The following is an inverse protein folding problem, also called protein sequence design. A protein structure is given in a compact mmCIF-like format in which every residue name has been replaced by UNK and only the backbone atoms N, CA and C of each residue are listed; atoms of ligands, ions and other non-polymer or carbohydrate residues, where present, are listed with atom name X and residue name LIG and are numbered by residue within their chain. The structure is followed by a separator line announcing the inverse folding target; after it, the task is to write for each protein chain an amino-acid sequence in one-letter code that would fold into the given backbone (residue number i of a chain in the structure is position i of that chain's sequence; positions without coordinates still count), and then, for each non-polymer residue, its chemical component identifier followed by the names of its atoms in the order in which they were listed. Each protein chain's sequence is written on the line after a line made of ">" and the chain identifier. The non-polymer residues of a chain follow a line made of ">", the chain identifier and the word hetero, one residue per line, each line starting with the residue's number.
data_IF_806854041476
#
_entry.id   IF_806854041476
#
_cell.length_a   1.000
_cell.length_b   1.000
_cell.length_c   1.000
_cell.angle_alpha   90.00
_cell.angle_beta   90.00
_cell.angle_gamma   90.00
#
_symmetry.space_group_name_H-M   'P 1'
#
loop_
_entity.id
_entity.type
_entity.pdbx_description
1 polymer ?
#
# COMPACT_ATOMS: atom_id res chain seq x y z
N UNK A 1 -5.24 54.90 25.00
CA UNK A 1 -5.82 55.98 25.75
C UNK A 1 -6.86 55.87 24.06
N UNK A 2 -8.10 55.71 24.89
CA UNK A 2 -9.49 56.09 23.70
C UNK A 2 -9.65 55.00 22.45
N UNK A 3 -10.12 53.97 22.16
CA UNK A 3 -11.18 54.05 20.79
C UNK A 3 -12.52 55.06 20.52
N UNK A 4 -12.38 55.09 19.28
CA UNK A 4 -14.18 55.43 19.12
C UNK A 4 -14.52 55.05 17.27
N UNK A 5 -15.45 54.23 17.13
CA UNK A 5 -16.24 54.06 16.11
C UNK A 5 -16.12 54.11 14.67
N UNK A 6 -16.34 53.34 13.80
CA UNK A 6 -17.28 52.61 13.09
C UNK A 6 -18.04 53.35 12.48
N UNK A 7 -18.63 52.66 11.38
CA UNK A 7 -19.96 53.12 10.55
C UNK A 7 -20.31 51.75 9.64
N UNK A 8 -20.90 50.93 10.40
CA UNK A 8 -22.55 50.11 9.88
C UNK A 8 -23.22 50.94 8.61
N UNK A 9 -23.53 50.15 7.81
CA UNK A 9 -24.97 49.81 6.92
C UNK A 9 -25.00 48.52 5.84
N UNK A 10 -25.30 47.56 5.81
CA UNK A 10 -27.04 46.96 6.55
C UNK A 10 -27.01 45.90 5.09
N UNK A 11 -27.03 44.46 5.91
CA UNK A 11 -27.86 43.80 6.85
C UNK A 11 -29.11 43.12 6.20
N UNK A 12 -29.66 42.66 5.55
CA UNK A 12 -31.01 41.10 5.55
C UNK A 12 -30.30 40.40 5.55
N UNK A 13 -30.85 39.15 5.85
CA UNK A 13 -31.81 38.84 6.93
C UNK A 13 -31.02 36.99 7.18
N UNK A 14 -30.95 36.69 8.16
CA UNK A 14 -31.52 36.05 9.33
C UNK A 14 -32.49 34.77 9.60
N UNK A 15 -32.08 33.96 9.72
CA UNK A 15 -32.43 33.19 11.38
C UNK A 15 -32.28 31.81 11.28
N UNK A 16 -31.28 31.71 12.14
CA UNK A 16 -32.12 31.48 13.69
C UNK A 16 -30.54 30.43 14.47
N UNK A 17 -30.31 31.23 15.50
CA UNK A 17 -29.45 31.17 16.53
C UNK A 17 -29.73 30.46 17.84
N UNK A 18 -28.62 29.69 18.15
CA UNK A 18 -28.24 29.42 19.41
C UNK A 18 -29.43 29.34 20.58
N UNK A 19 -29.54 27.73 21.37
CA UNK A 19 -30.28 27.81 22.78
C UNK A 19 -29.45 26.19 23.42
N UNK A 20 -28.98 26.87 24.56
CA UNK A 20 -28.29 25.50 25.24
C UNK A 20 -27.84 24.69 25.61
N UNK A 21 -26.80 24.94 26.65
CA UNK A 21 -26.25 24.12 27.46
C UNK A 21 -26.94 23.41 27.89
N UNK A 22 -27.55 22.13 27.84
CA UNK A 22 -28.45 21.20 28.52
C UNK A 22 -27.40 19.85 28.93
N UNK A 23 -26.62 19.67 30.11
CA UNK A 23 -26.02 18.39 30.52
C UNK A 23 -27.34 17.87 30.57
N UNK A 24 -27.27 16.71 29.76
CA UNK A 24 -28.25 15.67 28.95
C UNK A 24 -27.90 14.46 30.28
N UNK A 25 -28.48 14.71 31.62
CA UNK A 25 -28.14 13.49 32.80
C UNK A 25 -28.51 12.18 31.99
N UNK A 26 -27.40 11.30 30.91
CA UNK A 26 -27.38 9.99 31.00
C UNK A 26 -28.35 9.42 31.64
N UNK A 27 -29.44 8.97 31.91
CA UNK A 27 -30.14 7.66 32.48
C UNK A 27 -29.41 6.57 32.44
N UNK A 28 -28.95 5.77 33.27
CA UNK A 28 -28.33 4.60 32.96
C UNK A 28 -29.72 3.87 32.48
N UNK A 29 -29.25 3.32 31.05
CA UNK A 29 -30.53 2.36 30.16
C UNK A 29 -30.10 2.46 28.99
N UNK A 30 -29.69 3.09 27.87
CA UNK A 30 -30.01 3.55 26.58
C UNK A 30 -28.52 4.06 25.85
N UNK A 31 -27.58 3.02 26.24
CA UNK A 31 -26.53 3.47 25.33
C UNK A 31 -26.36 2.28 24.26
N UNK A 32 -27.25 1.74 23.82
CA UNK A 32 -27.62 0.76 23.38
C UNK A 32 -27.59 0.70 21.61
N UNK A 33 -27.57 1.25 21.01
CA UNK A 33 -27.36 1.56 19.44
C UNK A 33 -26.65 2.65 18.76
N UNK A 34 -25.99 2.16 17.45
CA UNK A 34 -25.37 2.95 16.17
C UNK A 34 -24.35 3.12 17.05
N UNK A 35 -23.40 2.55 17.36
CA UNK A 35 -21.89 2.99 16.69
C UNK A 35 -21.08 1.64 15.74
N UNK A 36 -21.00 2.09 14.51
CA UNK A 36 -20.90 1.41 13.27
C UNK A 36 -19.11 0.87 14.20
N UNK A 37 -19.17 -0.74 14.49
CA UNK A 37 -18.24 -1.04 15.05
C UNK A 37 -16.94 -1.21 14.34
N UNK A 38 -15.84 -0.68 14.05
CA UNK A 38 -14.34 -0.95 13.35
C UNK A 38 -13.93 -2.23 14.07
N UNK A 39 -13.62 -2.90 13.05
CA UNK A 39 -12.88 -4.44 12.72
C UNK A 39 -11.90 -4.04 13.90
N UNK A 40 -11.31 -4.93 14.12
CA UNK A 40 -10.19 -5.13 15.67
C UNK A 40 -8.72 -5.58 14.85
N UNK A 41 -9.06 -6.36 13.44
CA UNK A 41 -8.16 -6.36 12.49
C UNK A 41 -7.29 -5.24 11.77
N UNK A 42 -6.69 -4.42 11.50
CA UNK A 42 -6.46 -3.17 10.70
C UNK A 42 -7.06 -3.65 9.21
N UNK A 43 -7.80 -2.91 8.52
CA UNK A 43 -7.71 -3.64 6.77
C UNK A 43 -8.82 -4.36 6.87
N UNK A 44 -9.04 -4.95 7.88
CA UNK A 44 -11.17 -6.00 8.08
C UNK A 44 -11.80 -5.02 7.53
N UNK A 45 -12.99 -5.81 7.07
CA UNK A 45 -14.13 -5.44 6.99
C UNK A 45 -15.33 -5.61 8.28
N UNK A 46 -15.75 -4.92 8.64
CA UNK A 46 -16.85 -5.36 9.85
C UNK A 46 -18.33 -6.09 9.48
N UNK A 47 -18.54 -7.02 9.34
CA UNK A 47 -20.01 -7.32 9.24
C UNK A 47 -20.17 -8.67 10.44
N UNK A 48 -21.18 -8.40 11.64
CA UNK A 48 -21.23 -9.12 12.12
C UNK A 48 -22.08 -10.34 12.10
N UNK A 49 -21.59 -11.31 12.51
CA UNK A 49 -22.62 -13.07 12.27
C UNK A 49 -23.66 -12.29 13.43
N UNK A 50 -24.79 -13.54 12.78
CA UNK A 50 -26.01 -13.67 14.20
C UNK A 50 -25.74 -13.72 15.61
N UNK A 51 -26.41 -12.81 15.92
CA UNK A 51 -25.95 -12.70 17.62
C UNK A 51 -26.02 -14.45 17.87
N UNK A 52 -27.02 -15.64 17.96
CA UNK A 52 -26.95 -17.06 18.38
C UNK A 52 -25.94 -17.74 17.66
N UNK A 53 -24.89 -17.29 16.59
CA UNK A 53 -23.91 -17.72 16.09
C UNK A 53 -23.01 -17.74 16.94
N UNK A 54 -22.26 -17.55 18.02
CA UNK A 54 -21.15 -17.43 18.63
C UNK A 54 -21.94 -16.96 20.36
N UNK A 55 -20.94 -17.53 20.92
CA UNK A 55 -20.66 -16.89 22.40
C UNK A 55 -20.21 -15.49 22.91
N UNK A 56 -21.03 -15.03 23.79
CA UNK A 56 -20.37 -13.69 24.51
C UNK A 56 -19.46 -14.15 25.08
N UNK A 57 -18.09 -13.32 25.19
CA UNK A 57 -16.72 -13.90 26.20
C UNK A 57 -16.01 -15.41 25.57
N UNK A 58 -15.43 -15.62 26.44
CA UNK A 58 -14.13 -17.14 25.75
C UNK A 58 -14.53 -17.53 27.61
N UNK A 59 -14.52 -18.82 27.64
CA UNK A 59 -13.94 -19.69 28.83
C UNK A 59 -12.76 -20.05 28.93
N UNK A 60 -11.23 -20.13 28.12
CA UNK A 60 -10.54 -20.53 27.90
C UNK A 60 -9.37 -19.26 27.34
N UNK A 61 -7.90 -18.61 27.58
CA UNK A 61 -7.28 -18.15 27.10
C UNK A 61 -6.66 -18.42 25.71
N UNK A 62 -6.82 -17.66 24.70
CA UNK A 62 -6.26 -17.23 23.24
C UNK A 62 -5.19 -18.51 22.89
N UNK A 63 -4.95 -19.53 22.57
CA UNK A 63 -3.87 -20.27 21.94
C UNK A 63 -3.38 -20.89 21.01
N UNK A 64 -4.21 -20.85 19.66
CA UNK A 64 -4.38 -21.68 18.53
C UNK A 64 -5.42 -20.44 17.49
N UNK A 65 -4.99 -20.63 16.53
CA UNK A 65 -5.82 -20.45 15.27
C UNK A 65 -5.97 -21.35 14.49
N UNK A 66 -7.05 -21.72 14.11
CA UNK A 66 -7.10 -22.73 13.08
C UNK A 66 -7.96 -21.91 11.49
N UNK A 67 -7.01 -22.68 10.50
CA UNK A 67 -7.60 -22.43 9.23
C UNK A 67 -8.62 -23.26 8.40
N UNK A 68 -9.61 -22.88 8.32
CA UNK A 68 -10.48 -23.61 7.28
C UNK A 68 -10.83 -23.37 6.52
N UNK A 69 -11.05 -24.32 5.01
CA UNK A 69 -11.73 -23.67 4.02
C UNK A 69 -13.10 -23.89 3.53
N UNK A 70 -13.79 -22.72 3.59
CA UNK A 70 -15.30 -23.00 3.58
C UNK A 70 -16.38 -23.55 2.84
N UNK A 71 -16.01 -24.25 1.68
CA UNK A 71 -16.56 -25.41 0.81
C UNK A 71 -17.54 -24.39 0.14
N UNK A 72 -16.86 -22.73 -0.05
CA UNK A 72 -17.92 -21.92 -0.48
C UNK A 72 -17.77 -20.90 -0.80
N UNK A 73 -18.46 -19.51 -1.05
CA UNK A 73 -17.91 -18.37 -2.21
C UNK A 73 -17.61 -17.50 -0.92
N UNK A 74 -17.04 -16.43 -0.76
CA UNK A 74 -16.80 -15.44 0.79
C UNK A 74 -17.83 -14.52 0.89
N UNK A 75 -19.21 -14.72 -0.14
CA UNK A 75 -20.17 -13.73 0.27
C UNK A 75 -21.01 -14.75 0.61
N UNK A 76 -21.07 -15.90 0.14
CA UNK A 76 -21.70 -17.15 0.83
C UNK A 76 -21.93 -17.22 1.98
N UNK A 77 -20.48 -17.54 2.07
CA UNK A 77 -20.06 -17.65 3.82
C UNK A 77 -20.14 -16.33 4.84
N UNK A 78 -20.04 -15.45 4.81
CA UNK A 78 -20.58 -13.86 5.36
C UNK A 78 -22.10 -14.09 5.41
N UNK A 79 -22.61 -14.44 4.29
CA UNK A 79 -24.15 -14.66 4.52
C UNK A 79 -24.92 -15.92 5.64
N UNK A 80 -24.59 -17.19 5.49
CA UNK A 80 -24.47 -18.09 6.03
C UNK A 80 -23.96 -17.61 7.66
N UNK A 81 -23.47 -17.52 7.84
CA UNK A 81 -23.32 -16.75 9.45
C UNK A 81 -24.17 -15.51 10.13
N UNK A 82 -24.14 -14.95 8.68
CA UNK A 82 -25.78 -14.34 9.24
C UNK A 82 -26.99 -14.57 9.38
N UNK A 83 -27.14 -15.78 9.04
CA UNK A 83 -28.21 -16.36 9.14
C UNK A 83 -28.54 -16.98 11.01
N UNK A 84 -29.55 -16.55 11.41
CA UNK A 84 -29.64 -17.04 12.95
C UNK A 84 -29.86 -18.52 12.99
N UNK A 85 -30.31 -19.17 12.28
CA UNK A 85 -30.46 -20.60 12.21
C UNK A 85 -29.07 -21.63 11.72
N UNK A 86 -28.18 -20.93 11.74
CA UNK A 86 -27.05 -21.67 11.21
C UNK A 86 -26.13 -22.39 12.16
N UNK A 87 -26.20 -21.50 13.34
CA UNK A 87 -25.51 -22.12 14.71
C UNK A 87 -24.05 -22.50 14.33
N UNK A 88 -23.29 -21.55 13.71
CA UNK A 88 -22.05 -21.74 13.20
C UNK A 88 -21.43 -20.58 13.17
N UNK A 89 -20.00 -20.25 13.00
CA UNK A 89 -19.48 -18.86 13.06
C UNK A 89 -17.96 -18.86 12.63
N UNK A 90 -16.93 -17.74 11.81
CA UNK A 90 -15.63 -17.84 12.31
C UNK A 90 -15.88 -16.49 12.33
N UNK A 91 -14.44 -16.17 13.04
CA UNK A 91 -13.60 -14.87 13.56
C UNK A 91 -13.91 -13.96 12.41
N UNK A 92 -13.19 -14.57 11.10
CA UNK A 92 -12.52 -13.87 10.01
C UNK A 92 -13.14 -14.80 8.65
N UNK A 93 -13.11 -14.14 8.01
CA UNK A 93 -13.30 -14.73 6.50
C UNK A 93 -12.66 -14.10 5.33
N UNK A 94 -11.60 -14.86 4.84
CA UNK A 94 -10.60 -14.13 3.76
C UNK A 94 -11.20 -14.66 2.42
N UNK A 95 -11.10 -13.54 1.50
CA UNK A 95 -11.23 -13.73 0.03
C UNK A 95 -10.33 -14.11 -0.77
N UNK A 96 -10.52 -15.34 -1.99
CA UNK A 96 -9.73 -16.08 -2.59
C UNK A 96 -9.00 -15.02 -3.73
N UNK A 97 -9.69 -14.15 -3.93
CA UNK A 97 -9.53 -13.16 -5.87
C UNK A 97 -8.54 -11.98 -5.04
N UNK A 98 -8.48 -11.43 -3.69
CA UNK A 98 -7.93 -10.38 -3.44
C UNK A 98 -6.86 -10.21 -2.48
N UNK A 99 -7.18 -11.40 -1.43
CA UNK A 99 -7.16 -11.41 -0.64
C UNK A 99 -7.80 -10.22 0.81
N UNK A 100 -9.46 -9.79 0.27
CA UNK A 100 -9.48 -9.28 1.70
C UNK A 100 -10.54 -9.77 2.39
N UNK A 101 -10.33 -9.34 3.69
CA UNK A 101 -10.04 -9.53 4.81
C UNK A 101 -11.85 -9.62 5.40
N UNK A 102 -12.57 -10.10 6.19
CA UNK A 102 -14.06 -9.65 6.85
C UNK A 102 -13.79 -10.16 7.83
N UNK A 103 -14.06 -9.19 9.49
CA UNK A 103 -14.26 -9.81 10.56
C UNK A 103 -15.93 -9.68 10.62
N UNK A 104 -16.25 -11.03 11.31
CA UNK A 104 -17.40 -11.48 12.03
C UNK A 104 -17.83 -11.53 13.23
N UNK A 105 -16.98 -12.34 14.12
CA UNK A 105 -17.08 -12.48 15.48
C UNK A 105 -15.73 -11.36 16.23
N UNK A 106 -15.69 -11.22 17.45
CA UNK A 106 -14.93 -10.44 18.12
C UNK A 106 -13.77 -11.54 18.53
N UNK A 107 -12.60 -10.96 19.10
CA UNK A 107 -11.54 -12.13 19.19
C UNK A 107 -11.89 -12.52 20.86
N UNK A 108 -12.25 -11.53 21.37
CA UNK A 108 -12.94 -12.24 22.75
C UNK A 108 -14.04 -12.79 22.98
N UNK A 109 -15.20 -12.78 22.09
CA UNK A 109 -15.79 -13.87 21.70
C UNK A 109 -15.58 -15.33 21.39
N UNK A 110 -16.65 -16.02 21.45
CA UNK A 110 -16.10 -17.86 21.35
C UNK A 110 -17.09 -17.91 19.94
N UNK A 111 -16.62 -17.88 18.73
CA UNK A 111 -17.31 -18.15 17.24
C UNK A 111 -17.48 -19.85 17.68
N UNK A 112 -18.13 -20.49 16.88
CA UNK A 112 -18.67 -21.53 16.74
C UNK A 112 -18.20 -22.39 15.21
N UNK A 113 -17.16 -22.73 15.71
CA UNK A 113 -16.04 -23.03 14.75
C UNK A 113 -15.15 -24.18 13.98
N UNK A 114 -14.64 -24.92 15.41
CA UNK A 114 -14.30 -26.14 15.64
C UNK A 114 -14.81 -26.83 17.00
N UNK A 115 -15.68 -26.98 17.33
CA UNK A 115 -16.02 -27.65 18.12
C UNK A 115 -15.83 -27.63 20.02
N UNK A 116 -15.10 -28.66 20.34
CA UNK A 116 -14.17 -28.63 21.46
C UNK A 116 -13.11 -27.33 21.92
N UNK A 117 -12.57 -26.77 20.24
CA UNK A 117 -11.67 -26.09 20.26
C UNK A 117 -12.05 -24.51 20.34
N UNK A 118 -13.53 -24.15 20.02
CA UNK A 118 -14.16 -22.60 20.42
C UNK A 118 -13.22 -22.48 21.28
N UNK A 119 -13.77 -22.42 22.80
CA UNK A 119 -12.99 -21.48 23.39
C UNK A 119 -12.01 -21.04 23.39
N UNK A 120 -10.94 -21.73 23.13
CA UNK A 120 -9.29 -21.74 22.92
C UNK A 120 -8.55 -21.16 21.76
N UNK A 121 -9.60 -20.95 20.68
CA UNK A 121 -9.12 -21.29 19.70
C UNK A 121 -9.60 -19.55 18.31
N UNK A 122 -8.98 -19.15 17.58
CA UNK A 122 -9.61 -17.86 17.09
C UNK A 122 -9.65 -18.71 15.64
N UNK A 123 -10.78 -18.68 14.63
CA UNK A 123 -11.14 -19.35 13.19
C UNK A 123 -11.08 -18.66 12.00
N UNK A 124 -10.11 -18.66 11.11
CA UNK A 124 -10.22 -18.26 9.87
C UNK A 124 -10.56 -18.65 8.67
N UNK A 125 -11.40 -18.39 8.16
CA UNK A 125 -12.34 -19.31 6.96
C UNK A 125 -11.89 -18.58 5.58
N UNK A 126 -11.32 -19.25 4.57
CA UNK A 126 -10.87 -19.35 3.78
C UNK A 126 -12.14 -19.61 2.61
N UNK A 127 -12.31 -18.62 1.31
CA UNK A 127 -13.13 -19.25 0.12
C UNK A 127 -12.68 -19.60 -0.62
N UNK A 128 -13.49 -21.01 -0.96
CA UNK A 128 -12.90 -22.09 -2.12
C UNK A 128 -13.34 -23.26 -1.70
N UNK A 129 -12.67 -24.57 -2.49
CA UNK A 129 -13.32 -25.42 -2.45
C UNK A 129 -11.82 -26.85 -1.95
N UNK A 130 -11.80 -27.62 -0.91
CA UNK A 130 -10.60 -28.02 -0.93
C UNK A 130 -9.74 -29.15 -2.03
N UNK A 131 -10.57 -29.33 -3.15
CA UNK A 131 -10.26 -30.49 -3.73
C UNK A 131 -10.04 -29.53 -5.43
N UNK A 132 -10.13 -28.30 -5.48
CA UNK A 132 -9.30 -27.31 -6.35
C UNK A 132 -8.05 -26.39 -5.96
N UNK A 133 -6.98 -26.52 -6.32
CA UNK A 133 -6.11 -25.35 -5.15
C UNK A 133 -5.86 -23.87 -6.39
N UNK A 134 -7.06 -24.07 -7.67
CA UNK A 134 -6.98 -22.80 -7.94
C UNK A 134 -7.35 -21.97 -6.67
N UNK A 135 -8.00 -21.95 -5.90
CA UNK A 135 -8.44 -20.99 -4.49
C UNK A 135 -7.84 -20.34 -3.60
N UNK A 136 -6.65 -21.16 -3.74
CA UNK A 136 -5.44 -20.80 -3.00
C UNK A 136 -4.90 -19.95 -3.66
N UNK A 137 -5.31 -19.18 -3.50
CA UNK A 137 -4.33 -17.95 -4.06
C UNK A 137 -3.39 -17.01 -3.81
N UNK A 138 -2.10 -16.54 -4.23
CA UNK A 138 -1.14 -16.21 -3.36
C UNK A 138 -1.69 -14.48 -2.40
N UNK A 139 -2.45 -13.57 -3.48
CA UNK A 139 -2.91 -12.84 -2.14
C UNK A 139 -3.39 -13.56 -1.10
N UNK A 140 -4.63 -14.37 -1.25
CA UNK A 140 -5.22 -15.19 0.05
C UNK A 140 -3.93 -15.58 1.21
N UNK A 141 -3.42 -16.23 0.77
CA UNK A 141 -2.15 -16.52 1.77
C UNK A 141 -1.29 -15.64 2.38
N UNK A 142 -0.97 -14.64 1.57
CA UNK A 142 -0.23 -13.36 1.76
C UNK A 142 -1.12 -12.45 2.53
N UNK A 143 -2.98 -12.20 2.74
CA UNK A 143 -3.41 -11.44 4.03
C UNK A 143 -3.64 -12.25 4.92
N UNK A 144 -3.99 -13.72 4.66
CA UNK A 144 -4.21 -14.61 5.82
C UNK A 144 -3.41 -14.99 7.36
N UNK A 145 -1.70 -14.89 6.26
CA UNK A 145 -0.71 -15.00 7.11
C UNK A 145 -0.30 -14.04 7.49
N UNK A 146 -1.22 -12.75 7.29
CA UNK A 146 -0.45 -11.40 7.87
C UNK A 146 -1.65 -11.56 8.84
N UNK A 147 -2.94 -12.12 9.08
CA UNK A 147 -4.07 -11.68 9.89
C UNK A 147 -3.84 -12.48 11.31
N UNK A 148 -3.12 -13.97 10.45
CA UNK A 148 -2.72 -14.97 11.73
C UNK A 148 -1.34 -14.52 12.29
N UNK A 149 -0.24 -13.79 11.64
CA UNK A 149 0.79 -13.29 12.57
C UNK A 149 0.62 -12.20 13.17
N UNK A 150 -0.31 -11.25 12.81
CA UNK A 150 -1.38 -10.35 13.67
C UNK A 150 -2.01 -11.03 15.02
N UNK A 151 -2.74 -11.62 14.90
CA UNK A 151 -3.93 -12.22 15.80
C UNK A 151 -2.68 -13.43 16.98
N UNK A 152 -1.53 -13.60 16.15
CA UNK A 152 -0.37 -14.55 16.89
C UNK A 152 0.24 -13.29 17.75
N UNK A 153 0.83 -12.37 17.81
CA UNK A 153 1.47 -11.10 17.82
C UNK A 153 0.94 -10.58 18.86
N UNK A 154 -0.71 -11.06 19.16
CA UNK A 154 -1.50 -9.64 20.00
C UNK A 154 -1.61 -10.56 21.16
N UNK A 155 -1.88 -11.94 21.07
CA UNK A 155 -2.58 -13.28 21.37
C UNK A 155 -1.09 -14.25 22.22
N UNK A 156 -0.25 -13.97 21.74
CA UNK A 156 1.00 -14.60 22.33
C UNK A 156 0.95 -15.49 21.86
N UNK A 157 0.79 -15.76 20.54
CA UNK A 157 0.22 -17.47 19.90
C UNK A 157 2.23 -17.93 19.64
N UNK A 158 2.47 -18.78 19.62
CA UNK A 158 3.80 -19.17 19.21
C UNK A 158 3.18 -19.45 17.24
N UNK A 159 4.05 -19.17 16.58
CA UNK A 159 3.80 -19.15 15.27
C UNK A 159 4.36 -20.46 14.37
N UNK A 160 4.25 -21.31 15.49
CA UNK A 160 4.34 -22.84 14.25
C UNK A 160 2.91 -23.37 13.89
N UNK A 161 3.25 -24.87 13.80
CA UNK A 161 2.31 -25.66 13.18
C UNK A 161 1.34 -26.38 14.40
N UNK A 162 2.12 -26.32 15.71
CA UNK A 162 1.40 -26.84 17.30
C UNK A 162 0.38 -25.88 17.15
N UNK A 163 0.60 -24.88 17.05
CA UNK A 163 -0.54 -23.25 17.46
C UNK A 163 -1.67 -22.85 16.10
N UNK A 164 -1.30 -22.96 14.83
CA UNK A 164 -1.60 -22.64 13.83
C UNK A 164 -2.03 -24.09 12.85
N UNK A 165 -3.36 -24.06 13.43
CA UNK A 165 -3.78 -25.78 12.82
C UNK A 165 -4.45 -25.68 11.84
N UNK A 166 -5.01 -26.56 11.04
CA UNK A 166 -6.10 -27.16 10.19
C UNK A 166 -7.37 -27.15 10.67
N UNK A 167 -8.17 -27.11 10.78
CA UNK A 167 -9.41 -27.80 11.13
C UNK A 167 -9.24 -29.20 11.19
N UNK A 168 -9.04 -29.41 10.18
CA UNK A 168 -8.77 -31.13 9.82
C UNK A 168 -7.91 -31.87 11.42
N UNK A 169 -7.11 -31.53 11.57
CA UNK A 169 -6.11 -31.36 12.86
C UNK A 169 -6.72 -30.85 14.50
N UNK A 170 -7.87 -30.59 14.30
CA UNK A 170 -8.34 -30.23 15.76
C UNK A 170 -9.03 -31.35 16.55
N UNK A 171 -9.10 -31.40 18.25
CA UNK A 171 -9.43 -32.92 18.32
C UNK A 171 -11.10 -32.93 17.95
N UNK A 172 -11.29 -34.32 18.13
CA UNK A 172 -13.00 -34.21 17.80
C UNK A 172 -13.52 -33.92 16.36
N UNK A 173 -12.44 -33.45 15.42
CA UNK A 173 -13.24 -32.81 14.36
C UNK A 173 -13.60 -34.33 13.07
N UNK A 174 -14.88 -34.10 12.51
CA UNK A 174 -14.80 -34.89 11.44
C UNK A 174 -14.93 -34.28 10.02
N UNK A 175 -13.96 -33.27 10.20
CA UNK A 175 -13.64 -32.02 8.62
C UNK A 175 -12.26 -32.42 7.88
N UNK A 176 -12.61 -32.29 7.02
CA UNK A 176 -11.38 -32.70 6.15
C UNK A 176 -10.43 -31.01 5.63
N UNK A 177 -11.10 -30.12 6.12
CA UNK A 177 -10.18 -28.60 5.68
C UNK A 177 -9.29 -28.44 6.17
N UNK A 178 -8.15 -27.83 5.97
CA UNK A 178 -7.64 -26.61 4.26
C UNK A 178 -7.87 -27.52 3.26
N UNK A 179 -7.64 -29.08 3.69
CA UNK A 179 -7.41 -29.81 2.42
C UNK A 179 -6.25 -29.64 2.14
N UNK A 180 -6.10 -31.17 1.02
CA UNK A 180 -4.65 -31.51 0.76
C UNK A 180 -4.16 -30.60 -0.13
N UNK A 181 -4.72 -29.29 -0.98
CA UNK A 181 -4.01 -28.47 -1.96
C UNK A 181 -3.32 -27.39 -1.05
N UNK A 182 -4.28 -26.75 0.22
CA UNK A 182 -3.27 -25.96 1.34
C UNK A 182 -2.33 -26.23 1.72
N UNK A 183 -1.26 -25.38 1.39
CA UNK A 183 0.66 -25.21 0.93
C UNK A 183 0.76 -25.09 2.06
N UNK A 184 0.91 -25.87 3.42
CA UNK A 184 1.56 -25.30 4.71
C UNK A 184 3.39 -24.55 4.33
N UNK A 185 3.64 -25.03 3.72
CA UNK A 185 5.13 -24.73 3.49
C UNK A 185 5.30 -22.96 3.21
N UNK A 186 4.36 -22.91 2.29
CA UNK A 186 4.33 -21.60 1.73
C UNK A 186 3.70 -20.53 3.16
N UNK A 187 2.39 -20.94 3.47
CA UNK A 187 1.59 -20.38 4.25
C UNK A 187 2.43 -19.74 5.91
N UNK A 188 3.09 -20.87 6.22
CA UNK A 188 4.10 -20.78 7.24
C UNK A 188 5.30 -20.45 7.24
N UNK A 189 6.22 -20.18 5.93
CA UNK A 189 6.87 -19.04 5.02
C UNK A 189 6.81 -18.01 5.04
N UNK A 190 5.40 -17.70 4.79
CA UNK A 190 4.82 -16.00 5.17
C UNK A 190 4.69 -15.57 6.43
N UNK A 191 4.03 -16.71 7.19
CA UNK A 191 3.90 -16.11 8.48
C UNK A 191 5.33 -16.12 9.26
N UNK A 192 6.49 -16.73 8.41
CA UNK A 192 7.84 -16.60 9.47
C UNK A 192 8.72 -15.72 8.65
N UNK A 193 8.42 -15.31 7.71
CA UNK A 193 9.52 -14.14 6.79
C UNK A 193 9.49 -12.94 7.29
N UNK A 194 10.28 -12.55 7.96
CA UNK A 194 10.71 -11.21 6.90
C UNK A 194 11.68 -11.52 6.56
N UNK A 195 12.46 -10.63 5.74
CA UNK A 195 13.12 -10.94 4.44
C UNK A 195 15.30 -10.37 5.75
N UNK A 196 15.87 -10.72 4.50
CA UNK A 196 16.88 -10.02 4.40
C UNK A 196 16.69 -9.63 2.80
N UNK A 197 17.45 -8.46 2.54
CA UNK A 197 18.02 -8.15 1.50
C UNK A 197 17.30 -6.86 1.02
N UNK A 198 17.95 -5.79 0.19
CA UNK A 198 17.95 -4.95 -0.88
C UNK A 198 16.72 -3.59 -0.78
N UNK A 199 17.77 -2.70 -0.45
CA UNK A 199 17.27 -1.37 -0.20
C UNK A 199 17.08 -0.75 -1.61
N UNK A 200 15.74 -0.94 -1.87
CA UNK A 200 15.37 0.52 -3.41
C UNK A 200 14.09 1.32 -2.44
N UNK A 201 14.46 2.79 -2.62
CA UNK A 201 13.69 3.74 -2.27
C UNK A 201 13.41 4.71 -3.53
N UNK A 202 12.11 5.02 -3.78
CA UNK A 202 11.59 6.41 -4.44
C UNK A 202 9.92 6.30 -4.96
N UNK A 203 9.66 6.87 -4.23
CA UNK A 203 8.29 7.19 -5.28
C UNK A 203 8.29 8.57 -4.83
N UNK A 204 6.66 9.42 -5.17
CA UNK A 204 6.69 11.11 -5.40
C UNK A 204 6.56 11.44 -3.97
N UNK A 205 6.68 12.92 -3.83
CA UNK A 205 6.16 13.65 -2.12
C UNK A 205 5.29 12.89 -1.35
N UNK A 206 6.00 12.06 -0.29
CA UNK A 206 4.73 11.47 0.14
C UNK A 206 3.89 12.14 1.16
N UNK A 207 2.87 12.03 1.53
CA UNK A 207 1.57 12.52 1.94
C UNK A 207 0.98 11.44 2.49
N UNK A 208 1.46 10.63 3.48
CA UNK A 208 0.96 9.16 3.67
C UNK A 208 -0.30 9.81 4.67
N UNK A 209 0.04 11.01 5.11
CA UNK A 209 -1.46 11.54 6.20
C UNK A 209 -2.84 12.47 5.61
N UNK A 210 -2.55 12.67 4.70
CA UNK A 210 -3.19 13.61 3.74
C UNK A 210 -3.61 14.98 4.26
N UNK A 211 -2.09 15.39 4.76
CA UNK A 211 -2.07 17.33 5.70
C UNK A 211 -1.18 18.01 4.67
N UNK A 212 -0.83 17.70 3.44
CA UNK A 212 -0.36 18.42 2.62
C UNK A 212 1.13 18.25 2.50
N UNK A 213 1.94 17.30 3.51
CA UNK A 213 3.00 17.84 3.73
C UNK A 213 3.87 16.34 3.45
N UNK A 214 5.12 15.90 3.00
CA UNK A 214 5.34 14.93 2.57
C UNK A 214 6.22 14.54 3.97
N UNK A 215 5.70 13.18 4.57
CA UNK A 215 5.98 12.17 5.23
C UNK A 215 7.47 11.49 4.48
N UNK A 216 7.60 10.87 5.86
CA UNK A 216 8.86 9.34 5.23
C UNK A 216 8.47 8.06 5.48
N UNK A 217 8.28 7.40 4.68
CA UNK A 217 8.66 5.99 4.61
C UNK A 217 9.71 5.04 4.92
N UNK A 218 10.02 3.68 5.68
CA UNK A 218 10.92 3.38 5.52
C UNK A 218 10.01 1.63 5.36
N UNK A 219 10.69 1.16 4.63
CA UNK A 219 10.32 -0.50 4.65
C UNK A 219 11.53 -1.15 5.23
N UNK A 220 11.15 -1.56 6.57
CA UNK A 220 12.31 -2.61 7.05
C UNK A 220 12.13 -4.11 6.78
N UNK A 221 12.99 -4.36 5.43
CA UNK A 221 12.99 -5.81 4.69
C UNK A 221 14.11 -7.08 5.84
N UNK A 222 13.87 -6.58 7.17
CA UNK A 222 14.22 -7.64 8.03
C UNK A 222 12.87 -8.67 8.76
N UNK A 223 12.88 -8.91 9.65
CA UNK A 223 12.54 -10.57 10.30
C UNK A 223 10.92 -10.17 9.77
N UNK A 224 10.39 -8.75 10.06
CA UNK A 224 9.47 -8.60 9.50
C UNK A 224 8.58 -7.59 8.53
N UNK A 225 9.31 -7.59 7.74
CA UNK A 225 8.96 -6.88 6.51
C UNK A 225 7.68 -5.50 6.94
N UNK A 226 8.53 -4.76 7.67
CA UNK A 226 7.31 -3.77 8.50
C UNK A 226 7.52 -2.29 7.71
N UNK A 227 6.18 -1.53 7.59
CA UNK A 227 6.67 -0.30 6.79
C UNK A 227 6.42 0.53 8.09
N UNK A 228 7.29 1.53 8.01
CA UNK A 228 7.51 2.39 9.13
C UNK A 228 7.00 4.28 8.79
N UNK A 229 6.24 4.65 9.31
CA UNK A 229 6.14 5.91 8.66
C UNK A 229 6.71 7.06 9.77
N UNK A 230 7.00 7.89 9.51
CA UNK A 230 7.29 9.49 10.11
C UNK A 230 6.40 10.60 9.58
N UNK A 231 6.10 11.05 10.29
CA UNK A 231 4.63 12.22 9.58
C UNK A 231 5.34 13.58 9.86
N UNK A 232 5.32 14.43 8.77
CA UNK A 232 5.78 15.28 8.61
C UNK A 232 5.05 16.58 9.57
N UNK A 233 5.85 17.52 10.44
CA UNK A 233 5.11 18.71 10.34
C UNK A 233 5.69 19.98 10.08
N UNK A 234 6.01 20.07 9.02
CA UNK A 234 7.12 21.04 8.07
C UNK A 234 7.79 21.71 8.69
N UNK A 235 8.61 21.42 10.22
CA UNK A 235 9.46 21.72 10.68
C UNK A 235 9.94 20.65 11.40
N UNK A 236 9.69 19.39 11.45
CA UNK A 236 10.51 18.32 11.73
C UNK A 236 9.47 16.89 11.26
N UNK A 237 10.17 15.97 11.68
CA UNK A 237 8.99 14.85 11.23
C UNK A 237 8.97 13.98 12.82
N UNK A 238 7.25 14.24 13.16
CA UNK A 238 6.86 13.72 14.04
C UNK A 238 7.39 12.40 15.20
N UNK A 239 7.62 12.07 16.50
CA UNK A 239 7.77 10.89 17.06
C UNK A 239 8.98 9.80 16.55
N UNK A 240 8.80 8.86 17.24
CA UNK A 240 9.67 7.82 17.20
C UNK A 240 8.90 7.16 15.86
N UNK A 241 9.62 6.35 14.87
CA UNK A 241 8.82 6.02 13.69
C UNK A 241 7.65 4.50 14.08
N UNK A 242 6.79 5.24 13.75
CA UNK A 242 5.20 4.25 13.91
C UNK A 242 5.37 3.28 13.27
N UNK A 243 4.99 2.15 13.16
CA UNK A 243 4.76 1.29 12.83
C UNK A 243 3.17 1.32 11.86
N UNK A 244 3.56 0.97 10.94
CA UNK A 244 2.05 1.68 9.91
C UNK A 244 1.52 0.44 9.52
N UNK A 245 2.25 -0.76 8.66
CA UNK A 245 2.15 -1.94 7.90
C UNK A 245 2.70 -3.06 8.63
N UNK A 246 2.59 -3.93 9.09
CA UNK A 246 3.15 -5.88 8.41
C UNK A 246 3.29 -6.41 7.49
N UNK A 247 4.65 -6.64 6.98
CA UNK A 247 4.91 -7.68 6.19
C UNK A 247 4.27 -6.76 4.72
N UNK A 248 4.74 -6.10 4.25
CA UNK A 248 4.67 -5.25 3.10
C UNK A 248 6.03 -5.05 2.03
N UNK A 249 6.07 -5.66 1.17
CA UNK A 249 7.16 -5.82 0.35
C UNK A 249 8.66 -6.95 0.76
N UNK A 250 7.83 -7.97 0.35
CA UNK A 250 8.47 -9.42 0.27
C UNK A 250 9.84 -8.98 -0.17
N UNK A 251 10.89 -10.30 0.25
CA UNK A 251 12.03 -10.28 -0.39
C UNK A 251 12.04 -10.48 -2.09
N UNK A 252 12.68 -9.46 -2.85
CA UNK A 252 12.77 -9.08 -4.01
C UNK A 252 11.81 -8.51 -4.72
N UNK A 253 10.67 -8.27 -3.56
CA UNK A 253 9.84 -7.01 -4.13
C UNK A 253 10.61 -6.07 -4.39
N UNK A 254 9.77 -4.82 -5.38
CA UNK A 254 10.00 -3.54 -6.03
C UNK A 254 8.90 -2.77 -5.20
N UNK A 255 9.11 -1.39 -4.56
CA UNK A 255 8.31 -0.90 -3.35
C UNK A 255 8.43 0.40 -4.12
N UNK A 256 6.84 1.36 -3.90
CA UNK A 256 7.14 2.48 -4.42
C UNK A 256 5.25 2.99 -3.33
N UNK A 257 5.35 4.20 -3.64
CA UNK A 257 4.15 5.19 -2.69
C UNK A 257 3.28 6.05 -3.83
N UNK A 258 2.54 6.03 -3.76
CA UNK A 258 1.43 6.93 -4.19
C UNK A 258 0.27 7.06 -4.17
N UNK A 259 -0.45 8.33 -4.55
CA UNK A 259 -2.23 7.98 -4.15
C UNK A 259 -2.91 7.21 -5.24
N UNK A 260 -3.16 5.93 -5.36
CA UNK A 260 -3.85 4.89 -6.18
C UNK A 260 -4.99 4.99 -6.35
N UNK A 261 -5.80 5.57 -5.23
CA UNK A 261 -7.41 5.92 -4.02
C UNK A 261 -8.00 7.03 -4.76
N UNK A 262 -6.87 8.27 -4.95
CA UNK A 262 -7.33 9.37 -5.01
C UNK A 262 -7.95 10.23 -3.77
N UNK A 263 -7.80 9.86 -2.32
CA UNK A 263 -8.40 10.22 -1.49
C UNK A 263 -7.31 11.15 -0.72
N UNK A 264 -6.62 11.78 -1.46
CA UNK A 264 -5.40 12.65 -1.27
C UNK A 264 -4.54 12.24 -0.40
N UNK A 265 -4.46 10.63 0.11
CA UNK A 265 -2.81 10.21 0.86
C UNK A 265 -2.32 9.49 -0.01
N UNK A 266 -1.11 9.00 0.55
CA UNK A 266 -0.55 8.06 -0.43
C UNK A 266 -0.27 7.13 0.19
N UNK A 267 -0.35 6.01 -0.65
CA UNK A 267 -0.70 4.14 -0.60
C UNK A 267 0.83 4.34 -0.49
N UNK A 268 1.11 2.48 -0.44
CA UNK A 268 2.08 2.01 -0.37
C UNK A 268 2.05 0.67 -1.59
N UNK A 269 2.82 0.52 -2.59
CA UNK A 269 2.37 -0.52 -3.19
C UNK A 269 3.48 -1.88 -3.59
N UNK A 270 3.55 -2.79 -4.28
CA UNK A 270 4.93 -3.67 -3.98
C UNK A 270 4.51 -4.32 -5.25
N UNK A 271 5.99 -4.46 -6.75
CA UNK A 271 5.84 -5.48 -7.63
C UNK A 271 6.79 -6.52 -7.16
N UNK A 272 5.97 -7.92 -7.58
CA UNK A 272 7.17 -9.28 -7.29
C UNK A 272 7.71 -9.40 -8.80
N UNK A 273 8.95 -8.96 -8.73
CA UNK A 273 10.03 -8.85 -9.65
C UNK A 273 10.49 -10.68 -9.99
N UNK A 274 9.29 -11.38 -9.80
CA UNK A 274 9.36 -12.89 -10.28
C UNK A 274 8.80 -12.92 -11.70
N UNK A 275 10.05 -13.58 -12.38
CA UNK A 275 9.23 -14.34 -14.01
C UNK A 275 8.67 -15.28 -14.50
N UNK A 276 8.72 -16.19 -12.96
CA UNK A 276 8.46 -17.59 -13.05
C UNK A 276 7.94 -17.67 -11.57
N UNK A 277 6.62 -18.74 -11.56
CA UNK A 277 5.81 -18.54 -10.44
C UNK A 277 4.05 -18.31 -10.05
N UNK A 278 3.54 -18.67 -9.57
CA UNK A 278 1.63 -18.05 -9.47
C UNK A 278 1.72 -16.91 -9.33
N UNK A 279 2.59 -15.97 -8.61
CA UNK A 279 2.26 -14.77 -8.26
C UNK A 279 3.61 -13.70 -8.92
N UNK A 280 4.47 -13.93 -10.14
CA UNK A 280 5.04 -13.14 -10.66
C UNK A 280 4.83 -12.04 -11.33
N UNK A 281 5.30 -11.17 -10.82
CA UNK A 281 4.46 -10.05 -11.74
C UNK A 281 3.06 -9.44 -11.23
N UNK A 282 2.68 -10.11 -9.97
CA UNK A 282 1.55 -9.82 -9.42
C UNK A 282 1.87 -8.54 -8.58
N UNK A 283 0.69 -7.39 -8.62
CA UNK A 283 1.19 -6.22 -8.15
C UNK A 283 0.37 -6.14 -6.60
N UNK A 284 0.45 -5.48 -5.49
CA UNK A 284 0.14 -4.97 -4.05
C UNK A 284 -0.49 -3.82 -3.27
N UNK A 285 -0.92 -3.30 -3.31
CA UNK A 285 -1.55 -1.50 -3.35
C UNK A 285 -2.10 -2.37 -1.33
N UNK A 286 -1.66 -1.34 -0.62
CA UNK A 286 -1.48 -1.53 0.47
C UNK A 286 -2.11 0.13 0.91
N UNK A 287 -3.93 0.41 1.18
CA UNK A 287 -4.29 1.79 1.46
C UNK A 287 -3.60 2.27 2.58
N UNK A 288 -3.43 3.95 2.61
CA UNK A 288 -3.65 4.79 3.59
C UNK A 288 -4.63 4.57 4.64
N UNK A 289 -4.52 4.79 5.64
CA UNK A 289 -5.66 6.04 6.56
C UNK A 289 -5.30 6.71 7.24
N UNK A 290 -4.56 7.35 6.57
CA UNK A 290 -3.47 8.86 7.35
C UNK A 290 -2.92 8.05 9.00
N UNK A 291 -3.04 7.17 9.23
CA UNK A 291 -2.75 6.48 10.67
C UNK A 291 -1.82 5.06 10.61
N UNK A 292 -2.31 4.56 9.76
CA UNK A 292 -1.60 3.01 9.28
C UNK A 292 -1.85 2.48 7.89
N UNK A 293 -1.01 1.99 7.19
CA UNK A 293 -1.52 1.34 5.96
C UNK A 293 -2.54 0.24 6.37
N UNK A 294 -3.53 -0.48 5.12
CA UNK A 294 -3.86 -1.67 5.42
C UNK A 294 -3.20 -2.72 4.62
N UNK A 295 -4.01 -4.16 5.11
CA UNK A 295 -3.10 -5.30 4.19
C UNK A 295 -3.41 -5.34 2.86
N UNK A 296 -2.24 -5.37 2.15
CA UNK A 296 -1.55 -5.77 0.75
C UNK A 296 -3.07 -6.52 -0.12
N UNK A 297 -3.70 -5.91 -0.75
CA UNK A 297 -4.84 -6.20 -1.59
C UNK A 297 -3.84 -6.17 -3.57
N UNK A 298 -4.04 -7.50 -4.01
CA UNK A 298 -3.77 -7.66 -5.18
C UNK A 298 -4.70 -6.63 -6.20
N UNK A 299 -3.78 -5.92 -6.45
CA UNK A 299 -4.44 -4.65 -7.48
C UNK A 299 -3.76 -5.07 -8.92
N UNK A 300 -3.14 -6.12 -9.67
CA UNK A 300 -2.79 -6.29 -10.55
C UNK A 300 -2.07 -7.99 -10.91
N UNK A 301 -2.32 -8.31 -11.77
CA UNK A 301 -1.54 -9.85 -12.26
C UNK A 301 -0.32 -10.10 -12.72
N UNK A 302 0.03 -9.16 -13.41
CA UNK A 302 1.42 -8.79 -14.41
C UNK A 302 1.50 -7.62 -14.94
N UNK A 303 2.70 -7.01 -14.07
CA UNK A 303 2.92 -5.57 -14.48
C UNK A 303 4.68 -5.65 -13.50
N UNK A 304 5.85 -5.04 -14.28
CA UNK A 304 7.16 -4.63 -13.93
C UNK A 304 7.72 -6.41 -13.62
N UNK A 305 7.55 -7.56 -14.39
CA UNK A 305 8.41 -8.55 -13.95
C UNK A 305 9.60 -8.43 -13.74
N UNK A 306 10.44 -9.23 -13.57
CA UNK A 306 12.17 -9.72 -13.91
C UNK A 306 12.45 -8.28 -13.32
N UNK A 307 13.46 -7.93 -14.89
CA UNK A 307 14.26 -6.67 -14.27
C UNK A 307 13.27 -5.32 -14.71
N UNK A 308 12.42 -5.45 -14.86
CA UNK A 308 11.62 -4.12 -15.71
C UNK A 308 11.86 -3.15 -14.24
N UNK A 309 11.62 -1.84 -14.74
CA UNK A 309 11.57 -0.97 -13.97
C UNK A 309 10.59 -0.58 -13.29
N UNK A 310 9.50 -0.33 -12.15
CA UNK A 310 8.62 0.12 -12.34
C UNK A 310 8.56 1.83 -11.56
N UNK A 311 7.15 2.32 -12.10
CA UNK A 311 7.27 4.11 -11.43
C UNK A 311 6.08 4.06 -11.11
N UNK A 312 5.35 5.14 -10.72
CA UNK A 312 4.42 5.73 -10.00
C UNK A 312 3.84 7.24 -10.36
N UNK A 313 2.23 7.48 -10.71
CA UNK A 313 2.50 8.88 -10.91
C UNK A 313 0.94 9.02 -11.90
N UNK A 314 0.28 9.94 -11.66
CA UNK A 314 -1.02 10.49 -12.28
C UNK A 314 -0.66 11.09 -13.87
N UNK A 315 -0.75 10.08 -14.49
CA UNK A 315 -0.03 10.26 -16.37
C UNK A 315 -1.12 10.23 -16.77
N UNK A 316 -2.56 10.23 -16.47
CA UNK A 316 -3.80 10.73 -17.29
C UNK A 316 -4.78 11.73 -16.76
N UNK A 317 -4.25 12.67 -15.66
CA UNK A 317 -4.87 13.67 -15.00
C UNK A 317 -6.17 13.67 -14.22
N UNK A 318 -6.65 12.52 -13.71
CA UNK A 318 -7.77 12.37 -13.05
C UNK A 318 -7.61 12.00 -11.38
N UNK A 319 -6.13 12.25 -10.78
CA UNK A 319 -5.99 12.49 -9.53
C UNK A 319 -5.62 11.77 -8.58
N UNK A 320 -5.18 10.26 -9.48
CA UNK A 320 -4.76 9.38 -8.94
C UNK A 320 -3.63 8.35 -9.97
N UNK A 321 -2.78 8.08 -8.99
CA UNK A 321 -1.14 7.69 -9.30
C UNK A 321 -1.54 6.23 -10.15
N UNK A 322 -1.53 6.14 -11.35
CA UNK A 322 -0.98 4.98 -12.13
C UNK A 322 0.22 4.27 -11.98
N UNK A 323 0.29 3.09 -12.27
CA UNK A 323 1.85 2.16 -12.35
C UNK A 323 2.53 2.33 -13.97
N UNK A 324 3.54 2.61 -13.82
CA UNK A 324 4.14 2.43 -15.50
C UNK A 324 5.63 1.62 -15.04
N UNK A 325 5.43 1.20 -15.73
CA UNK A 325 7.13 0.35 -16.44
C UNK A 325 7.74 0.71 -17.45
N UNK A 326 8.86 0.85 -17.25
CA UNK A 326 10.03 0.75 -18.23
C UNK A 326 10.66 -0.73 -18.60
N UNK A 327 10.22 -1.79 -19.48
CA UNK A 327 11.22 -2.98 -19.73
C UNK A 327 12.56 -3.14 -19.62
N UNK A 328 12.73 -1.91 -19.64
CA UNK A 328 14.50 -1.68 -19.15
C UNK A 328 15.06 -2.70 -20.04
N UNK A 329 14.99 -3.25 -21.71
CA UNK A 329 15.27 -3.86 -22.49
C UNK A 329 16.21 -3.30 -23.64
N UNK A 330 16.23 -3.94 -24.47
CA UNK A 330 16.65 -3.30 -26.22
C UNK A 330 15.59 -2.58 -27.13
N UNK A 331 14.66 -3.28 -26.27
CA UNK A 331 13.35 -2.40 -27.03
C UNK A 331 12.80 -1.36 -26.37
N UNK A 332 12.74 -1.03 -24.90
CA UNK A 332 12.98 -0.12 -24.22
C UNK A 332 11.02 0.02 -24.22
N UNK A 333 10.36 -0.56 -24.05
CA UNK A 333 9.13 -0.10 -24.29
C UNK A 333 8.56 0.48 -23.05
N UNK A 334 7.62 1.04 -22.68
CA UNK A 334 7.07 1.91 -21.53
C UNK A 334 5.64 1.19 -21.27
N UNK A 335 5.13 0.71 -20.55
CA UNK A 335 3.62 0.07 -20.64
C UNK A 335 3.07 0.91 -19.13
N UNK A 336 1.35 1.45 -19.41
CA UNK A 336 0.77 2.26 -18.36
C UNK A 336 -0.11 0.99 -17.75
N UNK A 337 -0.51 1.05 -16.72
CA UNK A 337 -1.67 0.49 -16.12
C UNK A 337 -2.67 1.58 -15.16
N UNK A 338 -3.64 1.74 -15.53
CA UNK A 338 -5.01 3.18 -15.06
C UNK A 338 -4.86 2.47 -14.11
N UNK A 339 -4.57 3.49 -12.89
CA UNK A 339 -5.50 2.90 -11.64
C UNK A 339 -7.11 2.99 -11.77
N UNK A 340 -8.26 2.31 -11.21
CA UNK A 340 -9.47 2.85 -11.01
C UNK A 340 -9.99 3.32 -9.44
N UNK A 341 -9.15 3.06 -8.44
CA UNK A 341 -9.02 3.41 -7.07
C UNK A 341 -9.48 2.06 -6.39
N UNK A 342 -9.46 1.36 -7.23
CA UNK A 342 -9.38 -0.03 -6.15
C UNK A 342 -9.12 -1.64 -6.95
N UNK A 343 -8.04 -1.00 -8.56
CA UNK A 343 -7.35 -2.12 -8.94
C UNK A 343 -6.81 -1.07 -10.15
N UNK A 344 -5.91 -2.02 -10.91
CA UNK A 344 -5.19 -1.59 -12.33
C UNK A 344 -5.60 -1.99 -13.26
N UNK A 345 -6.03 -1.09 -14.40
CA UNK A 345 -6.22 -1.93 -15.24
C UNK A 345 -5.44 -2.57 -16.14
N UNK A 346 -5.29 -3.03 -17.47
CA UNK A 346 -4.47 -3.13 -18.53
C UNK A 346 -3.40 -2.74 -19.11
N UNK A 347 -1.99 -3.28 -18.49
CA UNK A 347 -0.94 -2.65 -19.25
C UNK A 347 -1.23 -2.51 -20.29
N UNK A 348 -1.08 -1.17 -20.31
CA UNK A 348 -1.34 -0.33 -22.22
C UNK A 348 0.06 -0.09 -22.87
N UNK A 349 0.50 -0.47 -23.61
CA UNK A 349 1.71 0.46 -24.77
C UNK A 349 1.74 2.24 -24.55
N UNK A 350 2.66 2.78 -23.68
CA UNK A 350 2.12 4.10 -24.12
C UNK A 350 3.24 4.70 -24.55
N UNK A 351 4.62 3.83 -24.44
CA UNK A 351 5.87 4.96 -25.59
C UNK A 351 6.39 3.52 -25.63
N UNK A 352 7.51 3.33 -26.83
CA UNK A 352 8.58 2.38 -27.37
C UNK A 352 10.20 3.23 -27.54
N UNK A 353 10.75 2.53 -27.20
CA UNK A 353 12.20 3.14 -27.18
C UNK A 353 12.57 4.12 -26.57
N UNK A 354 12.63 4.00 -25.11
CA UNK A 354 12.51 4.93 -23.87
C UNK A 354 13.18 4.16 -22.75
N UNK A 355 13.91 4.61 -22.12
CA UNK A 355 14.85 4.24 -20.87
C UNK A 355 15.32 2.71 -21.32
N UNK A 356 16.09 2.56 -22.51
CA UNK A 356 16.56 1.25 -22.50
C UNK A 356 17.72 0.79 -21.24
N UNK A 357 18.17 -0.31 -21.29
CA UNK A 357 19.45 -0.86 -20.61
C UNK A 357 20.23 -0.16 -19.90
N UNK A 358 20.78 0.59 -18.95
CA UNK A 358 21.32 1.21 -18.14
C UNK A 358 21.29 3.27 -18.96
N UNK A 359 19.79 3.63 -18.73
CA UNK A 359 19.54 4.64 -18.60
C UNK A 359 18.81 4.62 -17.65
N UNK A 360 18.52 6.02 -16.91
CA UNK A 360 17.91 6.28 -15.63
C UNK A 360 16.16 6.82 -15.39
N UNK A 361 15.37 5.96 -15.66
CA UNK A 361 14.08 6.63 -15.78
C UNK A 361 13.95 7.80 -14.81
N UNK A 362 12.46 7.96 -14.57
CA UNK A 362 11.96 9.26 -13.44
C UNK A 362 10.67 9.32 -14.04
N UNK A 363 9.66 9.98 -13.59
CA UNK A 363 8.62 10.02 -13.76
C UNK A 363 8.18 11.41 -12.72
N UNK A 364 7.20 12.23 -13.44
CA UNK A 364 6.61 13.57 -12.53
C UNK A 364 6.42 14.66 -13.69
N UNK A 365 5.35 15.77 -13.64
CA UNK A 365 5.16 16.91 -13.99
C UNK A 365 6.24 17.74 -14.38
N UNK A 366 6.91 17.44 -15.60
CA UNK A 366 8.13 17.99 -15.79
C UNK A 366 7.34 19.80 -16.50
N UNK A 367 6.14 19.59 -17.29
CA UNK A 367 5.63 20.73 -18.33
C UNK A 367 4.39 21.20 -17.39
N UNK A 368 4.09 20.97 -16.63
CA UNK A 368 3.23 21.92 -15.20
C UNK A 368 1.80 22.01 -15.18
N UNK A 369 1.35 20.97 -16.59
CA UNK A 369 0.00 20.73 -17.28
C UNK A 369 -1.03 19.47 -16.01
N UNK A 370 0.20 19.50 -14.96
CA UNK A 370 -1.13 18.29 -13.76
C UNK A 370 -1.02 17.17 -14.63
N UNK A 371 -0.09 16.38 -15.31
CA UNK A 371 0.07 14.97 -15.34
C UNK A 371 1.43 14.48 -15.68
N UNK A 372 1.47 13.46 -14.66
CA UNK A 372 2.81 13.45 -14.76
C UNK A 372 3.58 12.76 -16.26
N UNK A 373 4.89 13.01 -16.45
CA UNK A 373 5.45 12.94 -17.59
C UNK A 373 6.45 11.80 -17.55
N UNK A 374 7.51 11.03 -18.62
CA UNK A 374 8.80 10.24 -18.36
C UNK A 374 9.68 11.01 -18.79
N UNK A 375 10.69 10.93 -17.76
CA UNK A 375 11.96 11.31 -18.34
C UNK A 375 13.26 10.15 -18.30
N UNK A 376 14.13 10.41 -19.21
CA UNK A 376 15.17 8.95 -18.91
C UNK A 376 16.83 10.22 -19.05
N UNK A 377 17.58 9.91 -18.09
CA UNK A 377 19.03 9.91 -17.84
C UNK A 377 19.57 9.15 -18.71
N UNK A 378 20.35 9.63 -19.67
CA UNK A 378 21.64 8.47 -20.07
C UNK A 378 22.52 7.93 -19.10
N UNK A 379 23.06 8.90 -18.32
CA UNK A 379 23.70 9.10 -17.33
C UNK A 379 25.22 8.42 -17.98
N UNK A 380 25.61 8.51 -18.96
CA UNK A 380 27.07 8.21 -20.03
C UNK A 380 27.90 9.15 -20.05
N UNK A 381 28.67 9.82 -21.28
CA UNK A 381 29.65 10.47 -21.30
C UNK A 381 29.12 11.57 -22.04
N UNK A 382 27.74 11.77 -22.64
CA UNK A 382 27.05 12.06 -23.49
C UNK A 382 26.30 13.05 -22.63
N UNK A 383 25.69 12.50 -21.36
CA UNK A 383 24.74 12.83 -20.42
C UNK A 383 23.74 14.04 -20.56
N UNK A 384 23.11 13.00 -21.75
CA UNK A 384 21.76 13.22 -22.38
C UNK A 384 20.11 13.11 -21.50
N UNK A 385 19.61 14.10 -21.31
CA UNK A 385 18.31 14.14 -20.55
C UNK A 385 17.02 14.21 -21.89
N UNK A 386 16.73 12.89 -21.74
CA UNK A 386 15.21 12.73 -22.84
C UNK A 386 13.90 13.19 -21.90
N UNK A 387 12.99 13.54 -22.47
CA UNK A 387 11.20 13.84 -22.01
C UNK A 387 10.33 13.27 -23.04
N UNK A 388 8.86 12.96 -22.34
CA UNK A 388 8.12 12.51 -23.10
C UNK A 388 6.98 12.76 -22.26
N UNK A 389 6.28 13.62 -23.11
CA UNK A 389 5.18 14.50 -21.94
C UNK A 389 3.50 13.24 -22.76
N UNK A 390 3.30 13.22 -21.08
CA UNK A 390 2.11 12.75 -20.92
C UNK A 390 0.50 13.73 -21.62
N UNK A 391 -0.12 12.95 -22.89
CA UNK A 391 -0.89 13.40 -23.21
C UNK A 391 -2.67 13.01 -22.87
N UNK A 392 -2.59 12.12 -21.50
CA UNK A 392 -3.58 11.13 -21.29
C UNK A 392 -3.79 9.70 -21.29
N UNK A 393 -2.99 9.75 -22.84
CA UNK A 393 -3.34 7.99 -23.18
C UNK A 393 -1.83 7.54 -23.79
N UNK A 394 -0.91 8.16 -23.89
CA UNK A 394 0.48 7.96 -24.42
C UNK A 394 1.20 9.29 -23.90
N UNK A 395 2.54 8.97 -24.07
CA UNK A 395 3.78 9.87 -23.49
C UNK A 395 4.20 10.16 -25.34
N UNK A 396 4.30 11.52 -25.68
CA UNK A 396 4.74 12.26 -26.37
C UNK A 396 6.57 12.49 -26.86
N UNK A 397 7.08 11.90 -27.72
CA UNK A 397 8.40 12.95 -27.79
C UNK A 397 9.62 12.22 -27.74
N UNK A 398 9.78 11.15 -27.52
CA UNK A 398 10.70 9.83 -27.62
C UNK A 398 12.37 10.37 -28.39
N UNK A 399 12.03 11.45 -29.40
CA UNK A 399 13.39 12.09 -30.07
C UNK A 399 13.74 13.40 -29.20
N UNK A 400 13.23 13.97 -28.26
CA UNK A 400 13.71 15.70 -28.05
C UNK A 400 14.47 15.36 -26.91
N UNK A 401 15.83 15.97 -27.08
CA UNK A 401 16.50 15.92 -26.09
C UNK A 401 16.14 17.29 -25.49
N UNK A 402 15.80 17.45 -23.71
CA UNK A 402 15.55 18.35 -23.15
C UNK A 402 16.48 19.06 -22.27
N UNK A 403 17.67 18.10 -21.97
CA UNK A 403 18.86 18.54 -21.51
C UNK A 403 20.06 18.11 -22.06
N UNK A 404 21.17 18.19 -21.75
CA UNK A 404 22.17 18.08 -22.20
C UNK A 404 23.53 18.04 -20.89
N UNK A 405 24.76 17.32 -21.01
CA UNK A 405 25.82 17.60 -19.68
C UNK A 405 25.30 17.28 -18.44
N UNK A 406 23.33 16.44 -18.40
CA UNK A 406 23.12 16.36 -17.33
C UNK A 406 23.02 14.92 -16.50
N UNK A 407 24.04 14.40 -15.54
CA UNK A 407 24.08 13.13 -15.21
C UNK A 407 25.26 12.28 -15.88
N UNK A 408 26.53 12.93 -15.37
CA UNK A 408 27.80 11.53 -16.22
C UNK A 408 27.00 10.71 -15.30
N UNK A 409 28.70 9.44 -15.35
CA UNK A 409 28.41 8.20 -15.29
C UNK A 409 28.38 8.50 -13.62
N UNK A 410 28.16 7.29 -12.69
CA UNK A 410 28.14 7.58 -11.53
C UNK A 410 27.97 8.52 -10.47
N UNK A 411 26.68 9.33 -11.23
CA UNK A 411 26.11 10.51 -10.95
C UNK A 411 24.46 10.24 -10.12
N UNK A 412 24.20 10.35 -9.49
CA UNK A 412 22.70 10.12 -8.93
C UNK A 412 21.26 11.07 -9.49
N UNK A 413 20.67 11.04 -10.24
CA UNK A 413 19.79 12.19 -10.80
C UNK A 413 18.47 11.90 -9.93
N UNK A 414 17.68 12.69 -10.20
CA UNK A 414 15.84 12.73 -9.34
C UNK A 414 15.21 13.56 -10.01
N UNK A 415 13.75 14.08 -9.77
CA UNK A 415 12.83 15.02 -10.50
C UNK A 415 12.34 15.30 -9.42
N UNK A 416 11.70 16.60 -9.09
CA UNK A 416 11.20 17.50 -8.32
C UNK A 416 11.00 18.81 -8.50
N UNK A 417 9.59 19.45 -8.06
CA UNK A 417 9.63 21.04 -7.94
C UNK A 417 10.57 21.84 -7.15
N UNK A 418 12.02 21.97 -7.58
CA UNK A 418 12.82 22.65 -6.26
C UNK A 418 12.87 24.20 -5.98
N UNK A 419 11.56 24.83 -7.35
CA UNK A 419 11.63 25.89 -7.41
C UNK A 419 9.89 26.52 -6.32
N UNK A 420 9.21 25.97 -6.76
CA UNK A 420 7.88 26.03 -6.27
C UNK A 420 7.10 26.49 -7.62
N UNK A 421 7.38 26.42 -8.42
CA UNK A 421 6.90 27.28 -9.89
C UNK A 421 5.72 25.85 -10.55
N UNK A 422 5.40 24.60 -9.71
CA UNK A 422 4.71 24.16 -9.84
C UNK A 422 4.86 22.72 -11.56
N UNK A 423 6.04 22.49 -11.56
CA UNK A 423 6.87 22.26 -12.82
C UNK A 423 8.04 21.35 -11.45
N UNK A 424 8.04 19.93 -11.88
CA UNK A 424 9.25 19.23 -11.83
C UNK A 424 10.81 19.44 -12.37
N UNK A 425 11.39 20.04 -11.81
CA UNK A 425 12.98 20.48 -12.35
C UNK A 425 13.97 18.73 -12.10
N UNK A 426 14.76 18.95 -12.41
CA UNK A 426 16.08 18.02 -12.78
C UNK A 426 17.27 18.29 -11.50
N UNK A 427 17.28 17.53 -11.00
CA UNK A 427 18.65 17.23 -9.84
C UNK A 427 19.45 16.30 -10.07
N UNK A 428 20.49 16.48 -9.96
CA UNK A 428 22.00 15.26 -10.01
C UNK A 428 22.79 15.81 -8.53
N UNK A 429 23.27 14.58 -8.13
CA UNK A 429 24.24 14.60 -7.09
C UNK A 429 25.27 14.30 -7.60
N UNK A 430 26.47 15.08 -7.74
CA UNK A 430 27.53 13.86 -8.90
C UNK A 430 28.35 13.35 -8.67
N UNK A 431 28.51 13.22 -7.13
CA UNK A 431 29.33 12.38 -6.03
C UNK A 431 30.84 11.78 -6.07
N UNK A 432 31.30 13.12 -7.19
CA UNK A 432 33.03 13.07 -7.35
C UNK A 432 33.65 13.90 -6.53
N UNK A 433 35.23 14.38 -6.58
CA UNK A 433 35.52 15.17 -5.46
C UNK A 433 34.93 16.50 -4.81
N UNK A 434 34.10 17.03 -5.30
CA UNK A 434 33.40 17.93 -4.61
C UNK A 434 31.97 17.73 -3.84
N UNK A 435 31.44 16.39 -4.58
CA UNK A 435 30.48 15.82 -4.24
C UNK A 435 29.06 17.35 -4.34
N UNK A 436 28.91 17.77 -5.36
CA UNK A 436 28.38 19.20 -6.11
C UNK A 436 26.77 18.46 -6.23
N UNK A 437 25.82 19.57 -6.28
CA UNK A 437 24.13 19.38 -6.61
C UNK A 437 24.15 20.55 -7.26
N UNK A 438 23.96 20.04 -8.82
CA UNK A 438 23.33 20.55 -9.74
C UNK A 438 21.60 20.54 -10.07
N UNK A 439 20.81 21.87 -10.24
CA UNK A 439 19.70 21.81 -10.51
C UNK A 439 19.18 22.34 -11.93
N UNK A 440 18.38 21.85 -12.77
CA UNK A 440 17.75 22.07 -13.76
C UNK A 440 17.21 22.48 -14.39
N UNK A 441 16.07 23.90 -13.99
CA UNK A 441 15.17 24.18 -13.79
C UNK A 441 14.47 23.85 -15.13
N UNK A 442 13.31 23.42 -15.07
CA UNK A 442 12.00 23.29 -16.00
C UNK A 442 11.44 24.48 -16.72
N UNK A 443 11.48 24.16 -17.87
CA UNK A 443 10.52 25.51 -18.89
C UNK A 443 9.51 25.31 -19.14
N UNK A 444 8.94 23.80 -18.67
CA UNK A 444 8.03 22.72 -19.62
C UNK A 444 7.98 22.62 -21.02
N UNK A 445 9.10 22.51 -21.92
CA UNK A 445 9.41 22.63 -23.01
C UNK A 445 11.29 22.19 -23.14
N UNK A 446 11.74 21.97 -21.83
CA UNK A 446 13.19 21.95 -22.15
C UNK A 446 13.45 22.05 -20.58
N UNK A 447 14.84 21.83 -20.20
CA UNK A 447 15.50 22.18 -18.69
C UNK A 447 16.58 22.98 -19.25
N UNK A 448 17.23 24.02 -18.39
CA UNK A 448 17.86 25.14 -18.33
C UNK A 448 19.10 23.91 -18.08
N UNK A 449 20.20 24.84 -18.25
CA UNK A 449 21.03 23.78 -18.13
C UNK A 449 22.11 24.02 -16.13
N UNK A 450 22.26 22.91 -16.26
CA UNK A 450 22.57 22.70 -14.28
C UNK A 450 23.54 23.54 -13.68
N UNK A 451 22.73 24.11 -13.41
CA UNK A 451 23.67 25.31 -12.21
C UNK A 451 23.58 24.74 -10.39
N UNK A 452 25.09 24.81 -10.14
CA UNK A 452 25.50 24.38 -9.01
C UNK A 452 24.63 25.38 -7.66
N UNK A 453 23.69 24.22 -7.03
CA UNK A 453 23.05 25.35 -6.15
C UNK A 453 23.63 24.43 -4.32
N UNK A 454 24.27 23.25 -4.63
CA UNK A 454 25.32 23.07 -3.46
C UNK A 454 26.74 22.96 -3.36
N UNK A 455 27.07 22.75 -2.73
CA UNK A 455 28.34 21.50 -2.78
C UNK A 455 29.06 20.96 -1.72
N UNK A 456 29.54 20.14 -1.89
CA UNK A 456 29.96 18.47 -0.49
C UNK A 456 29.14 18.22 0.11
N UNK A 457 27.59 17.77 -0.55
CA UNK A 457 26.53 16.94 -0.07
C UNK A 457 26.65 15.39 -0.57
N UNK A 458 26.46 15.09 0.33
CA UNK A 458 26.59 13.26 -0.11
C UNK A 458 27.66 12.71 -0.44
N UNK A 459 28.72 13.20 0.85
CA UNK A 459 29.99 12.19 0.54
C UNK A 459 30.61 11.07 0.36
N UNK A 460 31.42 10.45 -0.13
CA UNK A 460 31.58 9.42 -0.49
C UNK A 460 31.47 8.48 0.68
N UNK A 461 30.34 7.22 0.59
CA UNK A 461 29.61 6.18 1.69
C UNK A 461 28.60 6.50 2.62
N UNK A 462 28.19 7.97 1.92
CA UNK A 462 26.42 7.95 2.55
C UNK A 462 26.22 8.05 1.17
N UNK A 463 24.27 7.50 1.50
CA UNK A 463 23.52 7.45 1.08
C UNK A 463 22.90 8.37 1.01
N UNK A 464 22.68 9.07 -0.21
CA UNK A 464 22.05 10.61 -0.42
C UNK A 464 20.71 10.51 -0.97
N UNK A 465 19.48 10.93 -0.21
CA UNK A 465 17.51 10.33 -1.12
C UNK A 465 17.06 11.79 -1.19
#
# INVERSE_FOLDING_TARGET
>A
MYAVAARQRDAVVRRVVLLGQAAHRILPGDAGALVCRLPQYPGARWIAAAGGNYGAGRSAAITTIVIHVTQGSYAGTISWFQNPSAGVSAHYVVKSSNGEVTQMVRDEDTAYHARSANPYSLGIEHEGFVDNPAWFTDAMYRSSANLSRHLANKWGIPKTRSYIRGHNEMPGNDHTDPGPHWNWNHYMSLINSGGGGGQYLAGSPTDFSGDGRDDIVTFNLGSLNDAYVATSTGSAFAGTSVKWNDFFGLSGEKLLTGDFNGDGKDDIVTFVGGTTGTNAGDVYVGLSTGTAFLGGTKWHDWFAPGAEVPAVGDVNGDGRDDIITFTHDGQGDVYVALSTGTSFGAGVKWHEYFSIAGEYPAVGDVNGDGRDDIITFTCNADADVYAAVSNGSSFVGTTVKWNDFFCLAGEFPYLGDYNGDGKDDIIVFAKGSTNDVYVGLSTGTGFLGGAKWHDFFGLNGEITL
#
